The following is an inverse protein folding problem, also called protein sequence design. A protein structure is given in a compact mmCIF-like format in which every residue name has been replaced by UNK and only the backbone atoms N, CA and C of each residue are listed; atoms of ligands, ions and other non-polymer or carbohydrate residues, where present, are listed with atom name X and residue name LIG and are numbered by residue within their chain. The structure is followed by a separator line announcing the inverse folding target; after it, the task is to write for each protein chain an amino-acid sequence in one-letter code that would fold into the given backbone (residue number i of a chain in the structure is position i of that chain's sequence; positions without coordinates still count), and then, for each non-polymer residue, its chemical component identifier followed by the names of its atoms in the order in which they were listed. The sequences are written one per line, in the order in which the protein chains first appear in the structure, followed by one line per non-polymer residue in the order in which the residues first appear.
data_IF_101836773245
#
_entry.id   IF_101836773245
#
_cell.length_a   1.000
_cell.length_b   1.000
_cell.length_c   1.000
_cell.angle_alpha   90.00
_cell.angle_beta   90.00
_cell.angle_gamma   90.00
#
_symmetry.space_group_name_H-M   'P 1'
#
loop_
_entity.id
_entity.type
_entity.pdbx_description
1 polymer ?
#
# COMPACT_ATOMS: atom_id res chain seq x y z
N UNK A 1 -3.08 14.07 19.73
CA UNK A 1 -4.29 13.12 19.42
C UNK A 1 -5.72 13.57 19.90
N UNK A 2 -6.42 13.55 19.24
CA UNK A 2 -8.23 13.67 19.25
C UNK A 2 -8.65 12.64 19.33
N UNK A 3 -9.76 12.45 20.96
CA UNK A 3 -10.67 11.19 21.22
C UNK A 3 -11.50 10.91 20.29
N UNK A 4 -11.79 9.81 20.22
CA UNK A 4 -12.86 9.48 19.58
C UNK A 4 -14.63 10.04 19.86
N UNK A 5 -14.66 10.17 21.51
CA UNK A 5 -15.81 10.87 22.54
C UNK A 5 -16.14 12.18 21.95
N UNK A 6 -15.00 13.29 21.04
CA UNK A 6 -15.38 14.10 20.73
C UNK A 6 -15.53 14.68 19.24
N UNK A 7 -15.53 13.09 18.72
CA UNK A 7 -15.36 13.04 17.37
C UNK A 7 -16.62 13.86 16.50
N UNK A 8 -17.59 13.38 17.31
CA UNK A 8 -19.06 14.73 16.81
C UNK A 8 -18.63 15.96 16.50
N UNK A 9 -18.22 16.52 17.01
CA UNK A 9 -17.66 17.86 17.79
C UNK A 9 -16.69 18.63 15.84
N UNK A 10 -15.68 17.58 15.50
CA UNK A 10 -15.01 17.76 14.84
C UNK A 10 -15.47 16.67 13.28
N UNK A 11 -16.16 16.20 13.36
CA UNK A 11 -16.66 15.00 12.23
C UNK A 11 -16.77 15.82 10.79
N UNK A 12 -16.93 17.08 10.83
CA UNK A 12 -16.84 18.06 9.72
C UNK A 12 -15.21 18.25 9.11
N UNK A 13 -14.95 18.30 9.82
CA UNK A 13 -13.14 18.60 9.56
C UNK A 13 -12.50 17.18 9.55
N UNK A 14 -13.12 15.77 9.13
CA UNK A 14 -12.37 14.51 9.19
C UNK A 14 -12.92 14.11 7.67
N UNK A 15 -11.85 13.59 7.14
CA UNK A 15 -12.32 13.22 5.63
C UNK A 15 -12.24 11.36 5.81
N UNK A 16 -11.67 11.05 6.79
CA UNK A 16 -11.94 9.08 7.51
C UNK A 16 -11.78 8.94 8.55
N UNK A 17 -11.49 7.59 8.28
CA UNK A 17 -10.80 6.78 9.93
C UNK A 17 -9.86 5.84 9.50
N UNK A 18 -8.71 5.76 9.90
CA UNK A 18 -7.48 4.55 9.88
C UNK A 18 -7.82 3.61 11.49
N UNK A 19 -8.03 2.54 11.23
CA UNK A 19 -8.10 1.98 12.13
C UNK A 19 -6.61 1.24 11.93
N UNK A 20 -5.89 1.35 13.64
CA UNK A 20 -4.16 0.68 13.45
C UNK A 20 -4.98 -0.70 14.39
N UNK A 21 -4.50 -1.69 13.40
CA UNK A 21 -5.17 -3.02 14.01
C UNK A 21 -3.66 -3.39 15.15
N UNK A 22 -2.63 -3.46 14.49
CA UNK A 22 -1.44 -3.80 15.72
C UNK A 22 -1.67 -2.92 16.99
N UNK A 23 -2.42 -1.32 17.27
CA UNK A 23 -2.18 -0.44 18.25
C UNK A 23 -3.63 -0.65 19.26
N UNK A 24 -4.98 -2.01 18.32
CA UNK A 24 -5.99 -1.94 18.82
C UNK A 24 -5.93 -3.31 19.86
N UNK A 25 -6.64 -3.02 21.15
CA UNK A 25 -7.01 -4.30 21.95
C UNK A 25 -7.43 -5.68 21.00
N UNK A 26 -7.31 -6.76 21.37
CA UNK A 26 -7.73 -7.61 20.68
C UNK A 26 -9.19 -7.47 20.34
N UNK A 27 -10.05 -7.79 19.85
CA UNK A 27 -11.29 -7.39 19.23
C UNK A 27 -11.73 -8.80 19.01
N UNK A 28 -13.13 -9.62 19.25
CA UNK A 28 -13.66 -10.13 18.28
C UNK A 28 -14.07 -9.56 16.98
N UNK A 29 -15.06 -10.53 16.31
CA UNK A 29 -15.56 -10.16 15.11
C UNK A 29 -16.60 -9.04 14.88
N UNK A 30 -17.40 -9.00 16.17
CA UNK A 30 -18.91 -8.57 16.78
C UNK A 30 -18.46 -7.56 17.24
N UNK A 31 -17.17 -7.22 18.63
CA UNK A 31 -17.56 -6.10 19.12
C UNK A 31 -16.14 -5.04 17.98
N UNK A 32 -15.62 -5.49 17.04
CA UNK A 32 -14.89 -4.84 15.47
C UNK A 32 -16.46 -3.99 14.40
N UNK A 33 -17.60 -4.95 13.97
CA UNK A 33 -18.67 -4.54 13.63
C UNK A 33 -19.14 -3.29 14.56
N UNK A 34 -18.93 -4.00 15.33
CA UNK A 34 -19.85 -2.46 16.53
C UNK A 34 -18.84 -1.35 16.48
N UNK A 35 -18.08 -1.38 16.33
CA UNK A 35 -16.94 0.10 16.41
C UNK A 35 -17.24 -0.03 15.01
N UNK A 36 -17.03 0.19 13.89
CA UNK A 36 -17.12 0.36 12.85
C UNK A 36 -18.65 0.88 12.52
N UNK A 37 -20.14 0.73 12.87
CA UNK A 37 -20.94 0.82 13.18
C UNK A 37 -21.15 2.13 13.90
N UNK A 38 -20.59 2.44 14.84
CA UNK A 38 -19.87 3.54 15.72
C UNK A 38 -19.66 4.91 15.24
N UNK A 39 -18.25 4.37 14.15
CA UNK A 39 -17.50 5.32 13.42
C UNK A 39 -18.01 5.96 11.66
N UNK A 40 -19.63 4.65 11.42
CA UNK A 40 -20.18 5.46 10.28
C UNK A 40 -21.40 6.29 10.45
N UNK A 41 -21.52 5.92 11.98
CA UNK A 41 -22.92 6.89 12.55
C UNK A 41 -22.29 8.34 12.86
N UNK A 42 -21.00 8.12 13.17
CA UNK A 42 -20.44 9.82 14.13
C UNK A 42 -19.28 10.46 12.74
N UNK A 43 -19.31 9.67 11.56
CA UNK A 43 -18.43 10.17 10.78
C UNK A 43 -19.37 10.68 9.46
N UNK A 44 -19.20 11.52 8.80
CA UNK A 44 -20.07 11.42 7.19
C UNK A 44 -20.36 10.42 6.45
N UNK A 45 -21.40 10.28 6.05
CA UNK A 45 -21.72 9.27 5.49
C UNK A 45 -20.70 8.64 4.32
N UNK A 46 -20.16 9.59 3.83
CA UNK A 46 -19.05 9.15 2.65
C UNK A 46 -17.50 8.99 3.17
N UNK A 47 -17.96 9.04 4.32
CA UNK A 47 -16.24 8.85 4.97
C UNK A 47 -15.18 7.39 4.53
N UNK A 48 -14.64 7.19 3.73
CA UNK A 48 -13.80 5.94 3.82
C UNK A 48 -13.42 5.69 5.63
N UNK A 49 -13.60 4.14 5.75
CA UNK A 49 -12.62 3.88 6.75
C UNK A 49 -11.69 3.13 6.59
N UNK A 50 -10.50 3.09 7.21
CA UNK A 50 -9.04 2.18 6.35
C UNK A 50 -8.35 1.73 7.28
N UNK A 51 -7.95 0.33 7.27
CA UNK A 51 -7.51 -0.38 8.62
C UNK A 51 -6.01 -0.84 7.55
N UNK A 52 -5.18 -0.60 8.48
CA UNK A 52 -3.86 -0.66 8.91
C UNK A 52 -3.30 -1.76 9.50
N UNK A 53 -2.10 -2.47 8.92
CA UNK A 53 -1.69 -3.61 9.84
C UNK A 53 -0.09 -3.64 9.28
N UNK A 54 0.69 -4.13 10.14
CA UNK A 54 1.83 -4.82 9.37
C UNK A 54 1.95 -5.74 8.32
N UNK A 55 2.91 -5.63 7.76
CA UNK A 55 3.04 -6.78 5.84
C UNK A 55 2.77 -7.63 6.59
N UNK A 56 3.56 -8.57 7.65
CA UNK A 56 3.61 -9.57 8.13
C UNK A 56 2.43 -10.90 8.23
N UNK A 57 0.91 -9.73 8.47
CA UNK A 57 -0.29 -10.33 8.76
C UNK A 57 -0.62 -9.63 7.44
N UNK A 58 -0.29 -9.81 6.19
CA UNK A 58 -1.42 -9.23 5.23
C UNK A 58 -1.82 -9.65 5.11
N UNK A 59 -2.18 -11.62 4.62
CA UNK A 59 -3.20 -12.43 4.62
C UNK A 59 -4.15 -12.25 5.48
N UNK A 60 -3.99 -12.05 6.78
CA UNK A 60 -5.45 -11.86 7.80
C UNK A 60 -5.81 -10.48 7.20
N UNK A 61 -5.20 -9.78 7.75
CA UNK A 61 -5.47 -8.09 7.54
C UNK A 61 -6.50 -8.18 6.56
N UNK A 62 -6.03 -8.68 4.94
CA UNK A 62 -7.29 -8.06 3.87
C UNK A 62 -8.20 -8.84 4.16
N UNK A 63 -8.42 -10.20 4.41
CA UNK A 63 -9.02 -10.94 4.62
C UNK A 63 -10.72 -10.14 5.39
N UNK A 64 -9.58 -9.96 7.02
CA UNK A 64 -10.75 -9.02 7.90
C UNK A 64 -11.33 -8.00 6.83
N UNK A 65 -10.26 -7.13 6.41
CA UNK A 65 -10.74 -6.18 5.54
C UNK A 65 -12.11 -6.43 4.79
N UNK A 66 -11.51 -7.38 3.57
CA UNK A 66 -12.72 -7.77 2.99
C UNK A 66 -14.18 -8.06 3.91
N UNK A 67 -13.76 -8.89 5.22
CA UNK A 67 -15.15 -9.75 5.69
C UNK A 67 -15.80 -8.21 6.20
N UNK A 68 -14.67 -7.11 6.97
CA UNK A 68 -16.18 -5.98 7.72
C UNK A 68 -16.26 -5.26 6.54
N UNK A 69 -16.14 -4.96 5.54
CA UNK A 69 -16.31 -4.31 4.15
C UNK A 69 -15.87 -3.00 4.68
N UNK A 70 -13.86 -2.82 4.67
CA UNK A 70 -13.15 -1.98 5.43
C UNK A 70 -13.39 -1.35 3.67
N UNK A 71 -12.77 -0.04 3.53
CA UNK A 71 -12.60 0.29 2.00
C UNK A 71 -11.49 0.12 1.29
N UNK A 72 -10.38 0.30 2.80
CA UNK A 72 -8.94 0.20 2.41
C UNK A 72 -8.23 -0.50 3.21
N UNK A 73 -7.41 -1.68 2.67
CA UNK A 73 -6.71 -2.29 3.75
C UNK A 73 -4.66 -1.77 3.11
N UNK A 74 -4.37 -0.88 4.24
CA UNK A 74 -3.19 -0.48 4.08
C UNK A 74 -2.33 -1.35 5.13
N UNK A 75 -1.10 -1.76 4.09
CA UNK A 75 -0.20 -2.73 4.51
C UNK A 75 1.33 -1.68 5.02
N UNK A 76 1.83 -1.59 6.29
CA UNK A 76 3.12 -1.19 6.77
C UNK A 76 3.89 -1.97 6.48
N UNK A 77 5.32 -1.23 5.71
CA UNK A 77 6.24 -2.09 5.29
C UNK A 77 7.21 -2.39 6.28
N UNK A 78 7.14 -1.19 7.31
CA UNK A 78 8.24 -0.60 8.71
C UNK A 78 7.36 -1.77 9.75
N UNK A 79 7.05 -2.95 9.71
CA UNK A 79 6.82 -3.62 10.98
C UNK A 79 7.51 -4.07 12.36
N UNK A 80 8.56 -3.71 11.35
CA UNK A 80 9.63 -3.92 12.94
C UNK A 80 10.15 -5.52 12.72
N UNK A 81 9.81 -6.30 11.88
CA UNK A 81 9.87 -8.17 11.40
C UNK A 81 11.71 -8.17 10.73
N UNK A 82 11.69 -6.93 10.45
CA UNK A 82 13.42 -7.00 9.90
C UNK A 82 12.93 -7.83 8.27
N UNK A 83 11.77 -8.08 7.97
CA UNK A 83 11.45 -8.50 5.85
C UNK A 83 12.15 -7.08 5.37
N UNK A 84 12.94 -7.75 4.58
CA UNK A 84 13.71 -6.94 3.74
C UNK A 84 12.32 -6.13 3.08
N UNK A 85 12.24 -4.70 2.72
CA UNK A 85 11.44 -4.39 1.76
C UNK A 85 11.34 -4.75 -0.03
N UNK A 86 12.37 -5.26 -0.31
CA UNK A 86 12.06 -6.09 -1.39
C UNK A 86 11.40 -7.14 -1.68
N UNK A 87 11.20 -8.15 -0.14
CA UNK A 87 10.44 -9.19 -0.05
C UNK A 87 8.93 -8.65 0.07
N UNK A 88 8.46 -7.61 0.01
CA UNK A 88 7.33 -7.25 0.40
C UNK A 88 6.37 -7.22 -0.73
N UNK A 89 7.40 -6.90 -1.45
CA UNK A 89 6.51 -6.91 -3.45
C UNK A 89 5.61 -8.05 -3.86
N UNK A 90 6.75 -9.68 -3.79
CA UNK A 90 5.44 -11.00 -3.92
C UNK A 90 4.73 -11.21 -2.70
N UNK A 91 4.92 -10.25 -1.80
CA UNK A 91 3.99 -10.83 -0.31
C UNK A 91 2.18 -9.85 -0.77
N UNK A 92 2.55 -9.16 -0.77
CA UNK A 92 1.58 -8.12 -1.26
C UNK A 92 0.66 -8.44 -2.68
N UNK A 93 1.88 -8.14 -3.87
CA UNK A 93 1.13 -8.76 -5.01
C UNK A 93 0.13 -10.19 -4.79
N UNK A 94 0.81 -11.23 -3.99
CA UNK A 94 0.37 -12.55 -4.02
C UNK A 94 -1.42 -12.39 -2.80
N UNK A 95 -1.27 -11.48 -1.59
CA UNK A 95 -2.23 -11.30 -0.97
C UNK A 95 -4.02 -10.69 -1.61
N UNK A 96 -3.13 -9.67 -2.46
CA UNK A 96 -4.07 -8.58 -3.27
C UNK A 96 -4.76 -9.26 -4.00
N UNK A 97 -4.12 -10.37 -5.04
CA UNK A 97 -4.54 -11.32 -6.24
C UNK A 97 -5.77 -12.35 -5.38
N UNK A 98 -5.09 -12.54 -4.49
CA UNK A 98 -5.50 -13.97 -3.69
C UNK A 98 -7.04 -13.61 -2.52
N UNK A 99 -6.74 -12.52 -2.19
CA UNK A 99 -8.20 -11.78 -1.24
C UNK A 99 -8.68 -10.71 -1.94
N UNK A 100 -8.47 -9.69 -2.64
CA UNK A 100 -8.74 -8.36 -2.87
C UNK A 100 -9.36 -8.33 -4.41
N UNK A 101 -8.71 -8.70 -4.90
CA UNK A 101 -9.15 -8.98 -6.79
C UNK A 101 -10.49 -8.78 -7.00
N UNK A 102 -11.31 -9.37 -6.25
CA UNK A 102 -12.65 -9.18 -6.72
C UNK A 102 -13.59 -8.81 -5.51
N UNK A 103 -13.16 -7.47 -4.90
CA UNK A 103 -13.65 -7.23 -3.89
C UNK A 103 -13.53 -5.81 -3.87
N UNK A 104 -14.28 -4.86 -3.35
CA UNK A 104 -14.42 -3.56 -3.47
C UNK A 104 -13.23 -2.79 -2.46
N UNK A 105 -12.56 -3.64 -1.51
CA UNK A 105 -11.47 -3.31 -0.54
C UNK A 105 -10.30 -3.29 -1.35
N UNK A 106 -9.80 -1.86 -1.36
CA UNK A 106 -8.30 -1.68 -1.78
C UNK A 106 -7.16 -1.65 -1.53
N UNK A 107 -6.39 -2.15 -1.74
CA UNK A 107 -4.55 -2.07 -1.36
C UNK A 107 -4.02 -1.00 -1.19
N UNK A 108 -3.09 -0.58 0.00
CA UNK A 108 -2.33 0.57 -0.38
C UNK A 108 -0.84 -0.19 0.93
N UNK A 109 0.03 0.46 0.00
CA UNK A 109 1.29 0.66 1.07
C UNK A 109 1.68 1.89 2.14
N UNK A 110 1.87 1.49 3.36
CA UNK A 110 2.72 2.39 4.13
C UNK A 110 4.01 2.49 4.13
N UNK A 111 4.71 3.25 4.23
CA UNK A 111 5.98 3.55 4.36
C UNK A 111 6.50 4.44 5.48
N UNK A 112 7.95 4.03 6.20
CA UNK A 112 8.12 4.97 6.67
C UNK A 112 8.92 6.12 7.03
N UNK A 113 9.73 6.15 5.49
CA UNK A 113 10.13 6.70 4.87
C UNK A 113 9.12 8.10 4.03
N UNK A 114 10.08 8.95 3.51
CA UNK A 114 9.65 9.77 2.39
C UNK A 114 9.27 9.05 1.00
N UNK A 115 8.64 8.89 0.31
CA UNK A 115 8.21 8.20 -1.06
C UNK A 115 8.80 9.18 -1.92
N UNK A 116 9.64 8.71 -2.86
CA UNK A 116 9.80 9.37 -4.10
C UNK A 116 9.16 8.93 -5.27
N UNK A 117 8.90 9.42 -6.37
CA UNK A 117 8.46 9.16 -7.20
C UNK A 117 8.65 6.93 -7.93
N UNK A 118 9.63 7.20 -7.57
CA UNK A 118 10.12 5.67 -8.14
C UNK A 118 9.41 4.66 -7.43
N UNK A 119 9.27 4.87 -5.97
CA UNK A 119 9.05 4.34 -4.64
C UNK A 119 7.42 3.83 -4.80
N UNK A 120 6.66 4.96 -5.47
CA UNK A 120 4.73 5.20 -5.87
C UNK A 120 4.95 3.85 -7.15
N UNK A 121 5.65 4.33 -7.98
CA UNK A 121 5.85 3.21 -9.20
C UNK A 121 6.05 1.71 -9.00
N UNK A 122 6.81 1.60 -8.08
CA UNK A 122 7.41 -0.08 -7.50
C UNK A 122 6.03 -0.21 -6.80
N UNK A 123 5.27 0.57 -6.02
CA UNK A 123 4.47 -0.18 -4.91
C UNK A 123 2.91 -0.15 -5.58
N UNK A 124 2.93 0.37 -6.75
CA UNK A 124 1.92 0.33 -8.14
C UNK A 124 2.37 -1.13 -9.25
N UNK A 125 3.28 -1.38 -9.52
CA UNK A 125 4.06 -2.56 -9.72
C UNK A 125 3.49 -3.85 -8.69
N UNK A 126 3.70 -3.49 -7.50
CA UNK A 126 3.48 -4.33 -6.45
C UNK A 126 1.73 -5.12 -6.15
N UNK A 127 1.17 -4.25 -7.01
CA UNK A 127 -0.72 -4.42 -6.97
C UNK A 127 -1.12 -3.55 -5.40
N UNK A 128 -0.36 -2.37 -5.21
CA UNK A 128 -0.92 -1.02 -4.15
C UNK A 128 -1.67 -0.18 -5.57
N UNK A 129 -2.63 0.12 -4.94
CA UNK A 129 -3.62 1.33 -5.86
C UNK A 129 -2.63 2.77 -5.26
N UNK A 130 -2.68 2.93 -4.27
CA UNK A 130 -1.88 4.31 -3.74
C UNK A 130 -1.03 3.93 -2.66
N UNK A 131 -0.41 5.25 -2.22
CA UNK A 131 0.72 4.75 -0.89
C UNK A 131 0.23 5.63 0.26
N UNK A 132 0.86 5.55 1.45
CA UNK A 132 0.61 6.13 2.39
C UNK A 132 2.48 6.72 2.94
N UNK A 133 2.77 8.16 2.88
CA UNK A 133 4.42 8.80 3.29
C UNK A 133 4.10 9.59 4.29
N UNK A 134 5.04 9.99 5.11
CA UNK A 134 5.44 10.98 5.13
C UNK A 134 6.22 12.16 4.32
N UNK A 135 5.34 13.28 4.52
CA UNK A 135 5.92 14.90 3.39
C UNK A 135 7.22 15.19 3.90
N UNK A 136 8.05 15.36 3.43
CA UNK A 136 9.83 16.14 3.83
C UNK A 136 9.04 17.07 4.39
N UNK A 137 8.37 17.99 4.11
CA UNK A 137 8.00 19.55 4.71
C UNK A 137 7.09 19.50 5.44
N UNK A 138 6.75 19.99 6.42
CA UNK A 138 5.62 20.55 7.32
C UNK A 138 5.17 21.61 6.63
N UNK A 139 5.43 22.50 6.12
CA UNK A 139 4.61 24.16 5.71
C UNK A 139 3.80 23.92 4.11
N UNK A 140 2.54 24.18 4.41
CA UNK A 140 1.61 23.69 3.69
C UNK A 140 2.03 23.60 2.03
N UNK A 141 2.47 25.17 2.06
CA UNK A 141 3.00 26.03 0.40
C UNK A 141 4.15 25.39 0.24
N UNK A 142 5.16 24.57 1.19
CA UNK A 142 6.43 23.83 0.61
C UNK A 142 5.65 22.39 0.16
N UNK A 143 4.71 21.61 0.74
CA UNK A 143 3.28 20.53 0.21
C UNK A 143 3.40 20.46 -1.09
N UNK A 144 2.76 21.20 -1.57
CA UNK A 144 2.10 21.82 -2.99
C UNK A 144 3.09 21.53 -3.76
N UNK A 145 4.74 22.26 -3.56
CA UNK A 145 5.34 22.15 -5.09
C UNK A 145 6.28 20.69 -4.60
N UNK A 146 6.54 19.73 -3.54
CA UNK A 146 6.71 18.72 -3.22
C UNK A 146 5.84 17.67 -4.21
N UNK A 147 4.61 17.99 -4.35
CA UNK A 147 3.19 17.65 -5.00
C UNK A 147 3.59 17.27 -6.53
N UNK A 148 3.79 19.01 -6.69
CA UNK A 148 3.95 18.64 -8.11
C UNK A 148 5.53 18.09 -9.09
N UNK A 149 6.29 18.56 -7.92
CA UNK A 149 7.83 17.59 -7.82
C UNK A 149 7.23 15.68 -8.44
N UNK A 150 6.91 15.57 -7.67
CA UNK A 150 6.57 14.04 -7.97
C UNK A 150 5.66 13.99 -8.73
N UNK A 151 4.91 14.45 -9.22
CA UNK A 151 3.95 14.18 -10.33
C UNK A 151 4.68 14.37 -11.47
N UNK A 152 5.67 15.35 -11.95
CA UNK A 152 6.31 15.85 -13.22
C UNK A 152 7.65 14.29 -13.17
N UNK A 153 8.23 13.72 -12.08
CA UNK A 153 9.10 12.35 -11.97
C UNK A 153 8.27 11.63 -12.44
N UNK A 154 7.59 11.06 -11.86
CA UNK A 154 6.50 10.33 -12.38
C UNK A 154 5.67 10.12 -13.43
N UNK A 155 5.39 11.26 -14.11
CA UNK A 155 5.16 11.21 -15.57
C UNK A 155 7.00 10.90 -16.38
N UNK A 156 7.91 11.46 -16.18
CA UNK A 156 9.21 11.59 -16.51
C UNK A 156 8.87 9.66 -16.61
N UNK A 157 9.04 8.78 -15.26
CA UNK A 157 8.88 7.41 -15.33
C UNK A 157 7.75 6.63 -16.25
N UNK A 158 6.97 7.14 -15.96
CA UNK A 158 6.54 6.41 -17.15
C UNK A 158 6.46 6.65 -18.33
N UNK A 159 6.85 8.00 -18.77
CA UNK A 159 7.00 7.79 -20.40
C UNK A 159 8.45 7.18 -20.90
N UNK A 160 9.29 7.09 -19.94
CA UNK A 160 10.67 5.95 -20.05
C UNK A 160 10.10 4.93 -20.59
N UNK A 161 9.06 4.31 -19.47
CA UNK A 161 8.64 2.77 -19.81
C UNK A 161 7.60 2.69 -21.16
N UNK A 162 7.42 3.93 -21.46
CA UNK A 162 6.47 3.76 -22.74
C UNK A 162 4.68 4.02 -22.45
N UNK A 163 4.37 4.04 -20.93
CA UNK A 163 3.26 4.45 -20.64
C UNK A 163 2.82 5.55 -20.56
N UNK A 164 1.72 5.62 -20.88
CA UNK A 164 0.39 7.20 -20.70
C UNK A 164 -0.21 7.18 -19.07
N UNK A 165 -0.26 6.14 -18.56
CA UNK A 165 -1.21 5.91 -16.55
C UNK A 165 -0.74 5.24 -16.05
N UNK A 166 -0.60 5.71 -15.02
CA UNK A 166 0.04 5.10 -13.84
C UNK A 166 -0.54 3.29 -13.57
N UNK A 167 -2.13 3.08 -14.20
CA UNK A 167 -2.61 1.70 -14.24
C UNK A 167 -2.18 0.99 -15.11
N UNK A 168 -1.38 1.29 -16.10
CA UNK A 168 -1.09 0.82 -17.03
C UNK A 168 0.38 -0.20 -16.17
N UNK A 169 0.92 0.44 -15.17
CA UNK A 169 1.94 -0.06 -14.47
C UNK A 169 1.36 -1.66 -13.82
N UNK A 170 2.56 -1.92 -14.32
CA UNK A 170 2.55 -3.72 -14.09
C UNK A 170 4.00 -4.01 -13.65
N UNK A 171 3.66 -5.51 -12.39
CA UNK A 171 4.95 -5.99 -12.07
C UNK A 171 6.42 -6.59 -13.41
N UNK A 172 5.55 -6.62 -14.26
CA UNK A 172 6.25 -7.40 -15.59
C UNK A 172 7.44 -6.24 -15.85
N UNK A 173 7.03 -4.24 -15.75
CA UNK A 173 8.36 -3.45 -15.88
C UNK A 173 9.13 -3.44 -14.57
N UNK A 174 9.28 -4.27 -13.36
CA UNK A 174 10.14 -4.06 -12.75
C UNK A 174 10.78 -5.37 -13.27
N UNK A 175 12.24 -4.84 -12.45
CA UNK A 175 13.33 -5.40 -12.82
C UNK A 175 14.67 -5.02 -11.48
N UNK A 176 15.33 -6.32 -11.11
CA UNK A 176 16.09 -6.06 -10.18
C UNK A 176 17.96 -5.87 -10.59
N UNK A 177 18.17 -4.82 -9.85
CA UNK A 177 19.58 -4.08 -10.13
C UNK A 177 20.69 -5.40 -9.51
N UNK A 178 20.03 -5.99 -8.84
CA UNK A 178 21.26 -6.69 -7.60
C UNK A 178 20.51 -8.08 -7.83
N UNK A 179 21.36 -9.00 -7.22
CA UNK A 179 21.12 -10.63 -7.12
C UNK A 179 20.16 -10.84 -5.95
N UNK A 180 20.54 -9.94 -4.84
CA UNK A 180 20.04 -10.35 -3.52
C UNK A 180 18.56 -9.52 -3.54
N UNK A 181 18.28 -8.57 -4.31
CA UNK A 181 16.49 -7.75 -4.23
C UNK A 181 16.29 -8.83 -5.58
N UNK A 182 16.77 -9.84 -6.64
CA UNK A 182 16.51 -10.39 -7.31
C UNK A 182 16.07 -11.59 -6.82
N UNK A 183 16.89 -12.07 -6.08
CA UNK A 183 15.94 -13.72 -5.18
C UNK A 183 15.20 -13.17 -4.15
N UNK A 184 14.93 -12.31 -3.21
CA UNK A 184 14.26 -12.15 -2.32
C UNK A 184 12.56 -11.77 -2.97
N UNK A 185 13.00 -10.71 -4.05
CA UNK A 185 11.60 -10.40 -4.70
C UNK A 185 10.68 -10.64 -5.72
N UNK A 186 11.76 -12.03 -6.31
CA UNK A 186 11.31 -12.92 -7.15
C UNK A 186 11.26 -12.14 -8.67
N UNK A 187 12.00 -10.43 -8.91
CA UNK A 187 12.29 -10.34 -10.31
C UNK A 187 13.22 -10.45 -10.70
N UNK A 188 13.37 -10.47 -12.05
CA UNK A 188 13.94 -10.73 -13.15
C UNK A 188 15.48 -9.60 -12.98
N UNK A 189 16.64 -9.62 -13.13
CA UNK A 189 17.87 -9.29 -12.88
C UNK A 189 18.08 -8.61 -14.19
N UNK A 190 18.34 -6.90 -14.20
CA UNK A 190 18.51 -6.27 -15.36
C UNK A 190 19.74 -6.79 -16.05
N UNK A 191 19.66 -7.16 -17.14
CA UNK A 191 20.91 -7.44 -18.01
C UNK A 191 21.44 -9.57 -18.10
N UNK A 192 20.41 -10.15 -17.50
CA UNK A 192 20.48 -11.70 -17.35
C UNK A 192 19.74 -11.95 -18.43
N UNK A 193 19.53 -11.87 -19.30
CA UNK A 193 18.73 -12.02 -20.47
C UNK A 193 19.57 -13.31 -21.29
N UNK A 194 20.36 -13.33 -21.11
CA UNK A 194 21.15 -14.50 -21.88
C UNK A 194 20.36 -15.94 -22.12
N UNK A 195 19.90 -16.27 -23.08
CA UNK A 195 19.17 -17.78 -23.23
C UNK A 195 19.58 -18.98 -21.94
N UNK A 196 18.92 -19.24 -21.39
CA UNK A 196 19.54 -20.68 -20.88
C UNK A 196 20.12 -21.42 -22.38
N UNK A 197 21.34 -21.79 -21.84
CA UNK A 197 21.97 -23.19 -22.68
C UNK A 197 20.78 -24.13 -22.50
N UNK A 198 20.47 -24.46 -24.35
CA UNK A 198 19.61 -25.90 -24.52
C UNK A 198 20.62 -26.72 -24.02
N UNK A 199 19.58 -27.16 -22.46
CA UNK A 199 19.60 -28.55 -21.97
C UNK A 199 19.26 -29.54 -22.82
N UNK A 200 20.26 -29.94 -23.85
CA UNK A 200 19.49 -31.13 -24.31
C UNK A 200 19.78 -32.28 -23.14
N UNK A 201 18.58 -32.97 -22.80
CA UNK A 201 17.98 -34.21 -21.83
C UNK A 201 19.08 -34.64 -22.73
N UNK A 202 19.90 -35.57 -22.07
CA UNK A 202 20.59 -37.33 -22.76
C UNK A 202 19.38 -38.16 -22.22
#
# INVERSE_FOLDING_TARGET
LRSLVNLPTYSSSVAGACLDFDSLPSMTDEELDGLLVVLRTLLTAEAPILACQGISRIQAHHKRAVYHNIQVAVSRIEDGTGVPEAATLPIIGRSVKTNLEATETTAALEFGFTCDAHDIIVARCAGAQFVVTQPPVLEREDMEFWLQGLSIDMMRILRTLGLESIDQVQRAHLRALDYDTAAISGLRMVGYERPLPHWFAR
#
